data_IF_922871084573
#
_entry.id   IF_922871084573
#
_cell.length_a   1.000
_cell.length_b   1.000
_cell.length_c   1.000
_cell.angle_alpha   90.00
_cell.angle_beta   90.00
_cell.angle_gamma   90.00
#
_symmetry.space_group_name_H-M   'P 1'
#
loop_
_entity.id
_entity.type
_entity.pdbx_description
1 polymer ?
#
# COMPACT_ATOMS: atom_id res chain seq x y z
N UNK A 1 25.51 0.40 4.04
CA UNK A 1 26.28 1.02 4.72
C UNK A 1 25.62 1.88 6.05
N UNK A 2 24.62 2.11 5.95
CA UNK A 2 24.23 3.37 7.16
C UNK A 2 24.48 2.54 8.67
N UNK A 3 23.70 1.29 8.63
CA UNK A 3 23.78 0.64 9.86
C UNK A 3 25.52 0.34 10.22
N UNK A 4 26.14 0.15 9.28
CA UNK A 4 27.59 -0.28 9.97
C UNK A 4 27.90 1.59 10.41
N UNK A 5 27.71 2.52 9.47
CA UNK A 5 28.05 3.54 10.31
C UNK A 5 27.51 4.67 11.73
N UNK A 6 26.44 3.98 11.66
CA UNK A 6 25.27 4.23 12.93
C UNK A 6 25.66 3.25 13.93
N UNK A 7 26.51 2.12 14.01
CA UNK A 7 27.02 1.26 14.65
C UNK A 7 27.83 1.52 15.30
N UNK A 8 29.35 2.33 14.35
CA UNK A 8 30.19 2.72 14.77
C UNK A 8 29.77 4.14 15.23
N UNK A 9 29.22 4.76 15.36
CA UNK A 9 28.89 5.79 16.30
C UNK A 9 28.15 5.32 17.67
N UNK A 10 27.29 4.40 17.33
CA UNK A 10 26.80 3.60 18.93
C UNK A 10 27.92 3.13 19.65
N UNK A 11 28.79 2.22 19.13
CA UNK A 11 30.23 1.53 19.77
C UNK A 11 31.22 2.76 20.39
N UNK A 12 31.39 3.85 19.97
CA UNK A 12 32.22 5.24 20.42
C UNK A 12 32.21 5.48 21.74
N UNK A 13 33.03 5.06 22.85
CA UNK A 13 32.88 5.71 24.01
C UNK A 13 33.68 6.64 24.02
N UNK A 14 33.84 7.47 22.75
CA UNK A 14 34.28 9.28 22.97
C UNK A 14 32.63 10.21 22.72
N UNK A 15 32.92 11.33 23.29
CA UNK A 15 31.77 12.49 22.94
C UNK A 15 31.91 12.62 21.30
N UNK A 16 31.11 12.73 20.44
CA UNK A 16 31.37 12.33 19.20
C UNK A 16 30.91 13.91 18.66
N UNK A 17 31.38 14.23 17.72
CA UNK A 17 31.38 15.47 17.44
C UNK A 17 29.73 15.56 16.48
N UNK A 18 29.43 16.51 16.47
CA UNK A 18 28.23 16.69 15.14
C UNK A 18 28.26 16.23 13.78
N UNK A 19 29.52 17.34 13.59
CA UNK A 19 30.17 16.64 11.96
C UNK A 19 29.72 15.29 11.81
N UNK A 20 30.61 14.56 12.60
CA UNK A 20 30.74 12.58 12.87
C UNK A 20 29.65 12.41 12.62
N UNK A 21 28.40 13.14 13.26
CA UNK A 21 26.88 12.26 13.22
C UNK A 21 26.18 12.48 11.96
N UNK A 22 26.58 13.75 11.24
CA UNK A 22 26.07 14.01 10.10
C UNK A 22 26.87 13.72 9.03
N UNK A 23 28.08 13.28 9.26
CA UNK A 23 28.36 12.22 8.39
C UNK A 23 28.24 10.67 7.85
N UNK A 24 27.33 10.38 8.63
CA UNK A 24 26.70 8.90 8.90
C UNK A 24 25.66 8.77 7.69
N UNK A 25 24.80 10.07 7.38
CA UNK A 25 24.11 10.48 6.03
C UNK A 25 24.70 11.02 4.58
N UNK A 26 25.93 11.32 4.42
CA UNK A 26 26.43 11.36 3.83
C UNK A 26 27.12 10.57 2.79
N UNK A 27 26.99 10.81 1.54
CA UNK A 27 27.90 9.37 0.73
C UNK A 27 27.95 9.98 -0.58
N UNK A 28 29.22 9.54 -1.26
CA UNK A 28 29.89 9.19 -2.20
C UNK A 28 28.98 8.96 -3.05
N UNK A 29 29.28 9.33 -4.84
CA UNK A 29 28.81 8.79 -5.68
C UNK A 29 29.01 7.10 -5.88
N UNK A 30 30.35 6.72 -5.27
CA UNK A 30 30.74 5.70 -5.65
C UNK A 30 29.64 4.69 -4.49
N UNK A 31 29.68 5.37 -3.36
CA UNK A 31 28.45 4.52 -2.51
C UNK A 31 27.56 4.18 -2.45
N UNK A 32 26.76 5.04 -3.68
CA UNK A 32 25.21 4.74 -3.83
C UNK A 32 25.00 3.72 -4.88
N UNK A 33 26.26 3.97 -6.32
CA UNK A 33 25.68 3.34 -7.66
C UNK A 33 26.28 2.12 -7.06
N UNK A 34 27.64 1.86 -6.36
CA UNK A 34 27.63 0.22 -6.22
C UNK A 34 28.10 0.11 -7.64
N UNK A 35 27.95 -1.50 -7.94
CA UNK A 35 28.55 -2.26 -8.96
C UNK A 35 27.20 -2.34 -10.20
N UNK A 36 25.68 -1.66 -9.86
CA UNK A 36 24.85 -1.60 -10.67
C UNK A 36 25.24 -1.09 -12.13
N UNK A 37 24.71 -1.28 -13.16
CA UNK A 37 25.32 -0.52 -14.42
C UNK A 37 24.42 0.42 -14.49
N UNK A 38 22.96 0.43 -13.75
CA UNK A 38 22.17 1.33 -14.28
C UNK A 38 21.70 2.74 -12.84
N UNK A 39 22.83 2.31 -11.74
CA UNK A 39 22.94 3.13 -10.75
C UNK A 39 23.22 4.02 -10.91
N UNK A 40 23.99 5.02 -11.73
CA UNK A 40 24.28 5.98 -11.91
C UNK A 40 22.91 7.14 -12.34
N UNK A 41 22.02 6.38 -13.36
CA UNK A 41 20.35 6.96 -13.74
C UNK A 41 19.83 6.83 -13.12
N UNK A 42 19.72 5.95 -11.61
CA UNK A 42 19.17 5.82 -10.59
C UNK A 42 19.29 7.17 -9.58
N UNK A 43 20.38 7.45 -9.57
CA UNK A 43 21.03 8.18 -8.66
C UNK A 43 20.82 9.52 -9.25
N UNK A 44 20.96 10.12 -10.51
CA UNK A 44 20.53 10.78 -10.96
C UNK A 44 18.94 11.21 -10.73
N UNK A 45 18.40 10.39 -11.11
CA UNK A 45 16.78 10.32 -11.02
C UNK A 45 16.37 10.39 -10.07
N UNK A 46 17.13 10.00 -8.85
CA UNK A 46 16.19 10.22 -7.88
C UNK A 46 16.78 11.55 -6.89
N UNK A 47 17.96 12.41 -7.38
CA UNK A 47 18.79 13.60 -6.59
C UNK A 47 18.50 15.08 -7.24
N UNK A 48 18.25 15.47 -6.51
CA UNK A 48 18.44 16.92 -6.81
C UNK A 48 19.74 17.79 -6.42
N UNK A 49 20.11 18.91 -7.29
CA UNK A 49 21.45 19.99 -6.67
C UNK A 49 21.17 21.08 -5.58
N UNK A 50 21.12 21.00 -4.44
CA UNK A 50 21.09 21.46 -3.67
C UNK A 50 20.82 23.17 -3.72
N UNK A 51 21.55 23.46 -4.18
CA UNK A 51 22.21 24.80 -4.78
C UNK A 51 21.46 25.38 -6.14
N UNK A 52 20.42 24.46 -6.84
CA UNK A 52 19.93 24.72 -8.08
C UNK A 52 18.43 25.97 -7.77
N UNK A 53 18.10 26.77 -6.85
CA UNK A 53 17.01 27.13 -6.49
C UNK A 53 15.40 26.61 -6.67
N UNK A 54 15.49 25.37 -6.20
CA UNK A 54 14.41 24.79 -6.27
C UNK A 54 13.13 25.06 -5.68
N UNK A 55 12.17 24.53 -5.43
CA UNK A 55 10.92 24.91 -4.71
C UNK A 55 10.71 25.96 -4.26
N UNK A 56 10.88 27.11 -5.92
CA UNK A 56 10.40 29.04 -5.06
C UNK A 56 8.91 28.74 -5.20
N UNK A 57 8.21 27.74 -5.90
CA UNK A 57 6.96 27.56 -5.56
C UNK A 57 6.27 27.49 -4.65
N UNK A 58 7.03 26.94 -3.80
CA UNK A 58 6.41 26.26 -2.41
C UNK A 58 6.06 27.26 -1.28
N UNK A 59 5.05 27.87 -1.43
CA UNK A 59 4.03 28.34 -0.87
C UNK A 59 3.18 27.78 0.51
N UNK A 60 2.85 26.98 0.23
CA UNK A 60 1.56 26.04 1.40
C UNK A 60 2.31 24.86 1.50
N UNK A 61 1.97 23.89 2.90
CA UNK A 61 2.10 22.85 2.84
C UNK A 61 2.11 21.78 2.08
N UNK A 62 1.15 21.58 1.06
CA UNK A 62 0.66 21.09 0.19
C UNK A 62 1.27 20.86 -1.09
N UNK A 63 1.95 22.46 -1.18
CA UNK A 63 2.53 22.56 -2.40
C UNK A 63 3.62 21.17 -2.89
N UNK A 64 3.96 21.43 -3.87
CA UNK A 64 5.08 19.87 -4.21
C UNK A 64 6.26 20.39 -3.90
N UNK A 65 6.91 19.87 -3.42
CA UNK A 65 8.20 19.86 -2.69
C UNK A 65 9.46 18.75 -3.37
N UNK A 66 9.99 19.14 -4.33
CA UNK A 66 10.93 18.53 -5.11
C UNK A 66 11.61 17.69 -4.20
N UNK A 67 11.90 17.61 -3.16
CA UNK A 67 12.52 16.47 -2.21
C UNK A 67 11.38 14.98 -1.81
N UNK A 68 10.40 15.10 -2.25
CA UNK A 68 9.43 14.04 -1.97
C UNK A 68 9.34 13.03 -3.35
N UNK A 69 10.19 13.98 -4.10
CA UNK A 69 10.04 12.87 -5.58
C UNK A 69 11.47 12.44 -5.87
N UNK A 70 12.30 13.31 -5.43
CA UNK A 70 13.69 13.31 -4.66
C UNK A 70 14.84 13.62 -3.81
N UNK A 71 14.29 12.46 -2.88
CA UNK A 71 15.07 12.65 -1.46
C UNK A 71 16.43 12.87 -1.23
N UNK A 72 17.32 12.10 -2.45
CA UNK A 72 19.32 12.35 -2.31
C UNK A 72 19.71 13.84 -2.89
N UNK A 73 20.10 14.35 -1.84
CA UNK A 73 20.35 15.72 -1.90
C UNK A 73 21.59 15.51 -2.11
N UNK A 74 22.12 15.96 -3.45
CA UNK A 74 23.02 16.35 -4.42
C UNK A 74 24.42 17.74 -3.99
N UNK A 75 25.13 17.27 -2.92
CA UNK A 75 26.07 19.02 -2.41
C UNK A 75 27.35 19.12 -3.68
N UNK A 76 27.74 18.34 -3.89
CA UNK A 76 28.55 18.10 -5.24
C UNK A 76 29.03 16.94 -6.21
N UNK A 77 29.12 17.52 -7.30
CA UNK A 77 29.27 16.24 -8.42
C UNK A 77 29.70 14.75 -8.05
N UNK A 78 30.28 14.62 -6.59
CA UNK A 78 30.68 13.07 -6.22
C UNK A 78 29.81 13.00 -4.13
N UNK A 79 29.10 14.19 -3.85
CA UNK A 79 29.11 14.01 -2.88
C UNK A 79 27.43 14.20 -2.61
N UNK A 80 26.98 13.08 -1.76
CA UNK A 80 25.64 13.33 -1.41
C UNK A 80 24.98 12.86 0.00
N UNK A 81 23.72 13.81 0.47
CA UNK A 81 23.17 13.68 1.61
C UNK A 81 21.93 12.94 1.06
N UNK A 82 21.60 11.86 2.30
CA UNK A 82 20.59 11.47 2.59
C UNK A 82 19.83 11.22 3.91
N UNK A 83 19.53 12.12 4.28
CA UNK A 83 19.07 12.75 5.86
C UNK A 83 18.14 11.18 6.35
N UNK A 84 16.85 10.58 5.20
CA UNK A 84 16.26 9.86 6.27
C UNK A 84 16.04 9.04 4.63
N UNK A 85 16.96 7.84 5.08
CA UNK A 85 16.49 6.74 3.72
C UNK A 85 14.96 6.09 3.51
N UNK A 86 14.43 5.72 4.50
CA UNK A 86 12.49 6.03 4.27
C UNK A 86 12.20 7.07 3.01
N UNK A 87 12.44 8.05 3.07
CA UNK A 87 11.86 8.86 1.81
C UNK A 87 12.34 8.21 0.79
N UNK A 88 13.77 8.13 0.46
CA UNK A 88 14.26 7.24 -0.75
C UNK A 88 13.35 6.05 -1.11
N UNK A 89 12.98 5.31 0.04
CA UNK A 89 12.12 3.94 -0.58
C UNK A 89 10.56 4.33 -1.01
N UNK A 90 10.36 5.69 -0.06
CA UNK A 90 9.06 5.98 -0.41
C UNK A 90 8.80 6.86 -1.72
N UNK A 91 9.93 7.51 -2.31
CA UNK A 91 9.97 8.35 -3.69
C UNK A 91 10.29 6.83 -4.74
N UNK A 92 11.12 6.08 -4.57
CA UNK A 92 11.19 4.71 -5.37
C UNK A 92 9.44 4.13 -5.61
N UNK A 93 9.18 3.83 -4.53
CA UNK A 93 7.59 3.42 -4.61
C UNK A 93 6.98 4.90 -5.51
N UNK A 94 6.54 6.09 -5.42
CA UNK A 94 6.17 6.87 -5.50
C UNK A 94 6.45 7.70 -6.84
N UNK A 95 7.88 8.08 -7.40
CA UNK A 95 7.75 8.45 -8.21
C UNK A 95 8.09 8.19 -9.51
N UNK A 96 8.23 6.84 -10.05
CA UNK A 96 7.61 6.42 -11.57
C UNK A 96 6.79 6.28 -11.83
N UNK A 97 5.26 6.93 -11.15
CA UNK A 97 3.93 6.87 -11.20
C UNK A 97 4.12 8.36 -12.03
N UNK A 98 4.70 9.54 -11.56
CA UNK A 98 4.23 10.83 -11.89
C UNK A 98 5.50 10.88 -12.82
N UNK A 99 6.54 10.31 -13.67
CA UNK A 99 6.94 10.07 -14.47
C UNK A 99 6.53 9.76 -15.85
N UNK A 100 5.90 8.56 -15.34
CA UNK A 100 5.58 7.94 -16.71
C UNK A 100 4.01 8.63 -17.18
N UNK A 101 3.46 9.25 -16.37
CA UNK A 101 1.71 10.19 -16.46
C UNK A 101 2.30 11.32 -17.04
N UNK A 102 3.52 11.74 -16.75
CA UNK A 102 4.23 13.26 -17.60
C UNK A 102 4.40 12.56 -19.03
N UNK A 103 4.81 11.58 -19.15
CA UNK A 103 5.18 11.39 -20.95
C UNK A 103 3.68 10.86 -21.28
N UNK A 104 3.33 12.11 -22.26
CA UNK A 104 1.84 11.91 -22.92
C UNK A 104 1.68 10.64 -24.06
N UNK A 105 2.88 10.39 -24.44
CA UNK A 105 3.02 8.89 -25.28
C UNK A 105 2.92 7.68 -24.35
N UNK A 106 3.86 7.87 -23.32
CA UNK A 106 3.14 6.51 -22.23
C UNK A 106 2.41 5.96 -21.38
N UNK A 107 1.77 7.64 -21.43
CA UNK A 107 0.94 7.63 -19.84
C UNK A 107 -0.20 6.35 -20.33
N UNK A 108 -1.06 6.23 -21.06
CA UNK A 108 -1.96 4.86 -21.41
C UNK A 108 -1.25 3.69 -21.34
N UNK A 109 -0.44 3.74 -21.55
CA UNK A 109 0.28 1.97 -21.61
C UNK A 109 0.46 1.97 -20.36
N UNK A 110 0.90 2.93 -19.64
CA UNK A 110 1.22 3.15 -17.90
C UNK A 110 0.05 2.79 -17.09
N UNK A 111 -1.02 3.22 -17.66
CA UNK A 111 -2.07 3.08 -16.65
C UNK A 111 -2.80 1.83 -17.01
N UNK A 112 -2.75 1.55 -18.20
CA UNK A 112 -3.34 -0.09 -18.58
C UNK A 112 -2.46 -1.48 -17.75
N UNK A 113 -1.54 -1.08 -17.92
CA UNK A 113 -0.11 -1.77 -16.93
C UNK A 113 -0.16 -2.26 -15.52
N UNK A 114 -0.43 -0.52 -15.16
CA UNK A 114 -0.70 -0.57 -13.48
C UNK A 114 -2.33 -1.17 -13.31
N UNK A 115 -3.00 -1.07 -13.97
CA UNK A 115 -4.42 -1.66 -13.65
C UNK A 115 -4.49 -3.64 -13.81
N UNK A 116 -3.96 -4.09 -14.84
CA UNK A 116 -3.03 -4.72 -14.40
C UNK A 116 -2.49 -5.82 -14.00
N UNK A 117 -1.94 -4.85 -13.26
CA UNK A 117 -0.68 -5.27 -12.31
C UNK A 117 -1.05 -5.38 -10.91
N UNK A 118 -2.23 -4.30 -10.41
CA UNK A 118 -3.29 -4.55 -9.35
C UNK A 118 -3.87 -5.48 -9.34
N UNK A 119 -4.65 -5.97 -10.50
CA UNK A 119 -5.38 -7.06 -10.66
C UNK A 119 -4.56 -8.93 -10.21
N UNK A 120 -3.37 -8.56 -11.11
CA UNK A 120 -2.58 -9.58 -10.47
C UNK A 120 -2.12 -9.65 -9.31
N UNK A 121 -1.60 -8.50 -8.80
CA UNK A 121 -1.41 -8.86 -7.07
C UNK A 121 -2.14 -9.33 -6.12
N UNK A 122 -3.36 -8.80 -6.25
CA UNK A 122 -4.55 -9.03 -5.73
C UNK A 122 -4.99 -10.57 -5.71
N UNK A 123 -5.04 -11.05 -7.03
CA UNK A 123 -5.46 -12.30 -7.50
C UNK A 123 -4.30 -13.11 -7.09
N UNK A 124 -2.77 -13.00 -7.18
CA UNK A 124 -1.96 -13.90 -6.20
C UNK A 124 -2.00 -13.62 -4.90
N UNK A 125 -2.21 -13.15 -4.43
CA UNK A 125 -2.72 -12.67 -2.77
C UNK A 125 -4.19 -13.84 -2.28
N UNK A 126 -5.16 -13.40 -2.93
CA UNK A 126 -6.37 -14.30 -3.07
C UNK A 126 -6.60 -15.56 -3.23
N UNK A 127 -5.29 -16.27 -4.40
CA UNK A 127 -5.42 -17.45 -5.00
C UNK A 127 -4.61 -18.34 -4.15
N UNK A 128 -3.36 -17.33 -3.12
CA UNK A 128 -2.67 -18.13 -2.29
C UNK A 128 -3.29 -18.29 -1.25
N UNK A 129 -4.28 -17.42 -0.36
CA UNK A 129 -5.09 -17.57 0.44
C UNK A 129 -6.58 -18.26 0.39
N UNK A 130 -6.76 -18.26 -0.52
CA UNK A 130 -8.19 -19.24 -0.62
C UNK A 130 -7.93 -20.62 -1.57
N UNK A 131 -7.08 -20.62 -2.40
CA UNK A 131 -6.64 -22.07 -3.13
C UNK A 131 -7.01 -21.17 -4.45
N UNK A 132 -6.00 -21.75 -5.64
CA UNK A 132 -6.15 -21.27 -7.04
C UNK A 132 -7.30 -22.02 -7.70
N UNK A 133 -8.00 -23.12 -6.69
CA UNK A 133 -8.67 -23.45 -8.12
C UNK A 133 -10.46 -23.13 -7.46
N UNK A 134 -10.24 -21.96 -6.25
CA UNK A 134 -11.62 -21.46 -5.70
C UNK A 134 -11.70 -19.86 -6.17
N UNK A 135 -10.14 -19.31 -7.04
CA UNK A 135 -10.58 -18.06 -7.46
C UNK A 135 -10.67 -17.95 -9.01
N UNK A 136 -11.43 -17.06 -9.60
CA UNK A 136 -11.68 -16.88 -11.34
C UNK A 136 -11.38 -15.06 -11.27
N UNK A 137 -10.76 -14.75 -12.13
CA UNK A 137 -10.15 -13.45 -12.55
C UNK A 137 -11.54 -13.25 -13.88
N UNK A 138 -11.30 -12.15 -13.76
CA UNK A 138 -11.82 -11.21 -14.91
C UNK A 138 -12.98 -11.92 -15.59
N UNK A 139 -13.92 -12.13 -14.76
CA UNK A 139 -15.37 -12.69 -15.16
C UNK A 139 -15.94 -11.53 -15.87
N UNK A 140 -16.08 -11.73 -16.94
CA UNK A 140 -17.08 -10.81 -18.03
C UNK A 140 -18.69 -11.41 -17.78
N UNK A 141 -19.94 -10.69 -17.26
CA UNK A 141 -21.07 -10.94 -17.17
C UNK A 141 -21.72 -9.61 -17.83
N UNK A 142 -22.55 -10.57 -19.04
CA UNK A 142 -23.50 -10.29 -20.16
C UNK A 142 -24.76 -10.63 -19.90
N UNK A 143 -25.37 -9.43 -20.12
CA UNK A 143 -27.04 -9.71 -20.62
C UNK A 143 -27.50 -10.78 -21.92
N UNK A 144 -26.69 -10.27 -22.79
CA UNK A 144 -26.61 -10.50 -24.10
C UNK A 144 -25.15 -10.54 -24.68
N UNK A 145 -24.91 -11.56 -25.67
CA UNK A 145 -23.41 -11.63 -26.37
C UNK A 145 -22.75 -10.43 -26.49
N UNK A 146 -23.91 -9.24 -27.10
CA UNK A 146 -23.02 -8.03 -27.37
C UNK A 146 -23.25 -6.86 -26.31
N UNK A 147 -23.97 -7.20 -24.99
CA UNK A 147 -24.24 -6.72 -24.12
C UNK A 147 -23.67 -6.55 -23.23
N UNK A 148 -22.66 -6.49 -22.26
CA UNK A 148 -21.81 -6.74 -21.16
C UNK A 148 -22.51 -6.04 -19.89
N UNK A 149 -22.72 -6.07 -18.73
CA UNK A 149 -24.05 -5.72 -17.84
C UNK A 149 -22.73 -4.99 -16.74
N UNK A 150 -21.47 -6.10 -16.52
CA UNK A 150 -20.58 -5.88 -15.69
C UNK A 150 -19.26 -6.68 -15.74
N UNK A 151 -18.65 -6.40 -14.76
CA UNK A 151 -17.42 -7.29 -14.86
C UNK A 151 -16.84 -7.11 -13.40
N UNK A 152 -16.10 -8.83 -12.76
CA UNK A 152 -15.68 -8.78 -11.79
C UNK A 152 -14.17 -9.07 -11.90
N UNK A 153 -13.33 -8.28 -11.15
CA UNK A 153 -11.99 -8.20 -11.39
C UNK A 153 -11.39 -10.05 -10.64
N UNK A 154 -11.93 -10.24 -9.63
CA UNK A 154 -12.03 -10.95 -8.89
C UNK A 154 -12.75 -11.91 -8.42
N UNK A 155 -12.81 -13.01 -8.04
CA UNK A 155 -14.04 -14.23 -7.84
C UNK A 155 -13.46 -14.98 -6.98
N UNK A 156 -13.44 -14.94 -5.76
CA UNK A 156 -13.64 -16.27 -4.77
C UNK A 156 -14.57 -16.67 -4.32
N UNK A 157 -14.40 -18.11 -3.84
CA UNK A 157 -15.12 -19.09 -3.36
C UNK A 157 -14.47 -19.93 -1.91
N UNK A 158 -15.52 -19.48 -0.92
CA UNK A 158 -15.09 -20.04 0.39
C UNK A 158 -16.39 -20.78 0.75
N UNK A 159 -16.84 -22.15 0.82
CA UNK A 159 -17.42 -22.64 1.41
C UNK A 159 -19.27 -22.18 1.03
N UNK A 160 -19.85 -21.99 1.41
CA UNK A 160 -21.25 -21.18 0.81
C UNK A 160 -21.06 -19.64 0.65
N UNK A 161 -19.70 -18.58 0.21
CA UNK A 161 -19.91 -17.94 0.18
C UNK A 161 -18.77 -17.01 -0.92
N UNK A 162 -19.14 -16.71 -1.82
CA UNK A 162 -18.68 -15.62 -2.74
C UNK A 162 -18.26 -14.51 -2.19
N UNK A 163 -17.10 -14.12 -3.10
CA UNK A 163 -16.72 -12.81 -2.78
C UNK A 163 -16.05 -12.23 -3.91
N UNK A 164 -16.57 -11.31 -3.94
CA UNK A 164 -16.81 -10.05 -5.46
C UNK A 164 -15.49 -9.11 -4.23
N UNK A 165 -14.59 -9.18 -5.23
CA UNK A 165 -13.39 -7.97 -5.41
C UNK A 165 -13.20 -7.55 -6.34
N UNK A 166 -13.19 -6.01 -6.12
CA UNK A 166 -12.80 -4.67 -7.32
C UNK A 166 -11.76 -4.29 -7.15
N UNK A 167 -11.05 -3.96 -8.05
CA UNK A 167 -9.57 -3.76 -7.98
C UNK A 167 -9.46 -2.48 -8.37
N UNK A 168 -9.12 -1.10 -7.87
CA UNK A 168 -8.89 0.03 -8.50
C UNK A 168 -7.18 0.70 -8.58
N UNK A 169 -6.77 1.14 -9.10
CA UNK A 169 -5.55 1.46 -9.48
C UNK A 169 -5.10 3.04 -9.64
N UNK A 170 -6.47 3.58 -9.23
CA UNK A 170 -6.25 5.07 -9.73
C UNK A 170 -6.00 5.73 -8.17
N UNK A 171 -4.79 6.67 -8.37
CA UNK A 171 -4.24 7.66 -7.37
C UNK A 171 -5.30 8.86 -7.12
N UNK A 172 -5.10 9.24 -6.11
CA UNK A 172 -6.13 10.46 -5.64
C UNK A 172 -5.18 12.00 -6.51
N UNK A 173 -5.89 13.25 -6.85
CA UNK A 173 -5.81 14.25 -7.74
C UNK A 173 -4.98 14.69 -6.86
N UNK A 174 -3.75 16.18 -7.00
CA UNK A 174 -3.42 16.59 -6.40
C UNK A 174 -4.07 17.61 -5.64
N UNK A 175 -5.17 17.98 -6.51
CA UNK A 175 -6.38 19.05 -5.87
C UNK A 175 -7.05 18.03 -4.53
N UNK A 176 -7.16 16.74 -4.44
CA UNK A 176 -7.82 15.92 -3.45
C UNK A 176 -6.65 15.93 -2.47
N UNK A 177 -5.45 16.15 -2.86
CA UNK A 177 -4.21 16.08 -1.31
C UNK A 177 -4.45 17.64 -0.80
N UNK A 178 -4.18 18.51 -1.79
CA UNK A 178 -4.78 19.86 -1.61
C UNK A 178 -6.05 20.12 -0.58
N UNK A 179 -6.85 18.73 -0.04
CA UNK A 179 -8.26 19.45 0.59
C UNK A 179 -9.38 19.84 -0.60
N UNK A 180 -9.14 19.76 -1.46
CA UNK A 180 -10.35 20.26 -2.35
C UNK A 180 -11.48 18.91 -2.24
N UNK A 181 -12.69 19.30 -1.48
CA UNK A 181 -13.77 18.81 -0.95
C UNK A 181 -14.29 18.15 -1.88
N UNK A 182 -14.64 18.77 -2.97
CA UNK A 182 -15.41 18.64 -4.46
C UNK A 182 -14.34 17.27 -5.05
N UNK A 183 -13.43 17.63 -5.60
CA UNK A 183 -12.72 16.46 -5.76
C UNK A 183 -12.23 15.41 -5.13
N UNK A 184 -11.96 15.37 -3.66
CA UNK A 184 -12.29 14.40 -2.90
C UNK A 184 -13.60 13.59 -3.11
N UNK A 185 -14.01 14.26 -3.15
CA UNK A 185 -15.64 13.51 -3.38
C UNK A 185 -15.64 12.70 -4.35
N UNK A 186 -15.39 13.63 -6.08
CA UNK A 186 -15.39 12.90 -6.90
C UNK A 186 -14.30 11.95 -7.29
N UNK A 187 -13.32 11.87 -6.94
CA UNK A 187 -12.36 10.66 -6.73
C UNK A 187 -12.80 9.48 -5.48
N UNK A 188 -13.44 9.64 -4.26
CA UNK A 188 -13.87 8.81 -3.68
C UNK A 188 -15.10 7.97 -4.32
N UNK A 189 -16.17 8.70 -4.50
CA UNK A 189 -17.21 8.54 -5.89
C UNK A 189 -16.38 7.60 -6.78
N UNK A 190 -15.89 7.91 -7.60
CA UNK A 190 -14.91 6.73 -8.47
C UNK A 190 -14.25 5.76 -7.82
N UNK A 191 -13.45 5.43 -6.95
CA UNK A 191 -12.84 4.65 -6.16
C UNK A 191 -13.69 3.65 -5.57
N UNK A 192 -14.86 4.33 -4.89
CA UNK A 192 -15.93 3.09 -3.74
C UNK A 192 -17.04 3.37 -4.42
N UNK A 193 -17.96 4.12 -4.68
CA UNK A 193 -19.68 3.81 -5.06
C UNK A 193 -19.37 2.88 -6.43
N UNK A 194 -18.69 3.73 -7.55
CA UNK A 194 -18.79 3.44 -8.92
C UNK A 194 -18.26 1.39 -8.73
N UNK A 195 -17.24 1.04 -8.09
CA UNK A 195 -17.08 0.16 -7.49
C UNK A 195 -18.22 -1.33 -6.60
N UNK A 196 -18.84 -0.39 -5.51
CA UNK A 196 -19.58 -0.89 -5.05
C UNK A 196 -21.12 -1.51 -6.51
N UNK A 197 -21.25 -0.77 -7.10
CA UNK A 197 -22.30 -0.55 -7.98
C UNK A 197 -22.91 -1.97 -8.92
N UNK A 198 -21.17 -1.99 -9.25
CA UNK A 198 -20.51 -2.67 -10.15
C UNK A 198 -20.62 -4.31 -9.54
N UNK A 199 -20.31 -4.22 -8.23
CA UNK A 199 -20.29 -5.32 -7.48
C UNK A 199 -21.41 -6.02 -6.74
N UNK A 200 -22.88 -5.18 -7.08
CA UNK A 200 -23.98 -5.06 -6.60
C UNK A 200 -24.44 -5.93 -8.07
N UNK A 201 -24.16 -5.21 -8.81
CA UNK A 201 -24.88 -5.81 -10.13
C UNK A 201 -24.04 -7.60 -10.66
N UNK A 202 -22.92 -7.82 -10.07
CA UNK A 202 -22.61 -8.79 -10.25
C UNK A 202 -22.95 -9.80 -9.19
N UNK A 203 -23.46 -9.40 -7.97
CA UNK A 203 -24.78 -10.51 -7.14
C UNK A 203 -25.75 -11.05 -7.63
N UNK A 204 -26.29 -9.74 -8.30
CA UNK A 204 -27.60 -9.53 -8.80
C UNK A 204 -27.44 -10.99 -9.62
N UNK A 205 -26.28 -10.79 -10.69
CA UNK A 205 -26.36 -11.56 -11.38
C UNK A 205 -25.97 -13.31 -11.44
N UNK A 206 -24.96 -13.12 -10.15
CA UNK A 206 -24.84 -14.44 -9.59
C UNK A 206 -25.83 -15.18 -8.43
N UNK A 207 -26.48 -14.01 -8.39
CA UNK A 207 -28.03 -15.06 -7.87
C UNK A 207 -29.02 -15.73 -8.91
N UNK A 208 -28.70 -14.94 -9.73
CA UNK A 208 -29.97 -15.46 -11.26
C UNK A 208 -29.13 -16.04 -12.62
N UNK A 209 -27.72 -16.83 -11.68
CA UNK A 209 -27.01 -17.56 -13.54
C UNK A 209 -27.70 -17.76 -14.52
N UNK A 210 -29.14 -18.05 -14.50
CA UNK A 210 -29.55 -18.72 -16.06
C UNK A 210 -29.88 -17.50 -16.67
N UNK A 211 -30.06 -15.90 -16.20
CA UNK A 211 -30.76 -14.93 -16.52
C UNK A 211 -29.25 -14.43 -17.40
N UNK A 212 -27.86 -14.67 -17.10
CA UNK A 212 -27.11 -13.94 -17.87
C UNK A 212 -26.10 -15.09 -18.24
N UNK A 213 -25.27 -14.51 -18.79
CA UNK A 213 -23.52 -15.60 -20.11
C UNK A 213 -22.33 -14.89 -18.79
N UNK A 214 -21.74 -15.55 -18.22
CA UNK A 214 -20.47 -15.44 -17.41
C UNK A 214 -19.28 -15.96 -18.79
N UNK A 215 -18.37 -15.25 -18.85
CA UNK A 215 -17.19 -15.56 -19.75
C UNK A 215 -16.27 -15.00 -19.24
N UNK A 216 -15.32 -15.88 -19.01
CA UNK A 216 -13.65 -15.88 -19.04
C UNK A 216 -12.82 -14.57 -20.30
N UNK A 217 -11.73 -14.07 -19.78
CA UNK A 217 -11.04 -13.47 -21.25
C UNK A 217 -10.62 -14.32 -22.08
N UNK A 218 -11.28 -13.88 -22.99
CA UNK A 218 -11.05 -14.89 -24.47
C UNK A 218 -12.54 -15.32 -24.93
N UNK A 219 -13.81 -15.13 -24.21
CA UNK A 219 -14.96 -15.45 -24.27
C UNK A 219 -15.25 -17.10 -24.02
N UNK A 220 -14.41 -17.91 -23.28
CA UNK A 220 -14.84 -19.49 -22.75
C UNK A 220 -16.06 -18.96 -21.97
N UNK A 221 -16.82 -19.59 -21.93
CA UNK A 221 -17.92 -19.96 -21.10
C UNK A 221 -17.31 -20.49 -19.54
N UNK A 222 -18.01 -19.50 -18.77
CA UNK A 222 -17.99 -19.91 -17.33
C UNK A 222 -19.03 -20.25 -16.44
N UNK A 223 -18.78 -20.79 -15.62
CA UNK A 223 -19.96 -21.44 -14.84
C UNK A 223 -19.63 -21.37 -13.31
N UNK A 224 -20.23 -19.95 -12.93
CA UNK A 224 -20.40 -19.91 -11.17
C UNK A 224 -20.54 -20.72 -10.22
N UNK A 225 -20.03 -20.68 -8.97
CA UNK A 225 -20.53 -21.59 -8.41
C UNK A 225 -22.02 -21.40 -7.38
N UNK A 226 -22.59 -22.02 -7.61
CA UNK A 226 -23.89 -22.32 -6.57
C UNK A 226 -23.49 -22.02 -5.18
N UNK A 227 -23.45 -20.71 -4.58
CA UNK A 227 -24.04 -20.19 -2.98
C UNK A 227 -24.91 -19.41 -2.95
N UNK A 228 -25.13 -19.56 -1.19
CA UNK A 228 -26.54 -18.39 -0.64
C UNK A 228 -26.06 -17.27 0.31
N UNK A 229 -24.74 -17.10 0.09
CA UNK A 229 -24.00 -15.33 0.70
C UNK A 229 -22.95 -14.49 -0.31
N UNK A 230 -23.03 -13.33 -0.42
CA UNK A 230 -22.28 -12.88 -1.02
C UNK A 230 -21.31 -11.80 -0.19
N UNK A 231 -20.08 -11.56 -0.78
CA UNK A 231 -19.45 -10.51 0.13
C UNK A 231 -18.72 -9.40 -0.65
N UNK A 232 -18.80 -8.01 -0.64
CA UNK A 232 -18.17 -7.78 -1.75
C UNK A 232 -16.72 -6.66 -1.07
N UNK A 233 -15.59 -6.40 -1.55
CA UNK A 233 -14.37 -5.87 -1.25
C UNK A 233 -13.63 -5.34 -2.22
N UNK A 234 -13.49 -3.72 -2.00
CA UNK A 234 -12.99 -2.62 -2.94
C UNK A 234 -11.49 -3.14 -2.06
N UNK A 235 -10.45 -3.21 -3.56
CA UNK A 235 -9.09 -2.99 -3.10
C UNK A 235 -8.46 -2.33 -3.90
N UNK A 236 -8.04 -1.16 -3.64
CA UNK A 236 -7.13 0.00 -3.83
C UNK A 236 -5.85 -0.03 -3.61
N UNK A 237 -5.10 0.07 -4.85
CA UNK A 237 -4.20 0.34 -5.52
C UNK A 237 -2.87 0.68 -4.63
N UNK A 238 -3.84 1.59 -4.34
CA UNK A 238 -2.59 3.33 -3.38
C UNK A 238 -4.00 3.48 -2.28
N UNK A 239 -3.20 3.88 -1.04
CA UNK A 239 -3.84 4.18 -0.08
C UNK A 239 -4.74 5.69 -0.17
N UNK A 240 -5.92 5.61 0.39
CA UNK A 240 -6.35 6.42 0.08
C UNK A 240 -6.60 7.15 1.85
N UNK A 241 -6.23 8.07 2.04
CA UNK A 241 -6.17 8.40 3.72
C UNK A 241 -7.67 8.42 4.13
N UNK A 242 -7.83 8.07 5.66
CA UNK A 242 -8.82 8.27 6.24
C UNK A 242 -10.06 7.32 5.24
N UNK A 243 -9.81 6.33 4.63
CA UNK A 243 -10.86 5.73 3.76
C UNK A 243 -12.18 5.20 4.79
N UNK A 244 -12.09 4.21 5.36
CA UNK A 244 -13.34 3.77 6.17
C UNK A 244 -13.82 5.56 6.83
N UNK A 245 -13.26 6.14 7.46
CA UNK A 245 -14.12 6.87 7.55
C UNK A 245 -14.71 7.99 6.67
N UNK A 246 -14.25 8.59 5.34
CA UNK A 246 -14.36 9.11 4.33
C UNK A 246 -15.87 8.19 4.06
N UNK A 247 -15.96 6.94 3.58
CA UNK A 247 -16.90 5.91 3.52
C UNK A 247 -18.38 6.55 4.43
N UNK A 248 -18.19 6.67 5.77
CA UNK A 248 -18.81 7.02 6.76
C UNK A 248 -19.82 8.92 6.66
N UNK A 249 -18.85 9.46 6.24
CA UNK A 249 -19.07 10.79 5.86
C UNK A 249 -19.94 10.97 5.05
N UNK A 250 -19.07 10.38 3.81
CA UNK A 250 -19.69 10.83 1.96
C UNK A 250 -21.18 9.60 2.10
N UNK A 251 -21.15 9.17 2.19
CA UNK A 251 -22.24 7.91 2.00
C UNK A 251 -22.88 7.00 3.35
N UNK A 252 -22.40 6.81 4.33
CA UNK A 252 -22.92 6.30 5.96
C UNK A 252 -24.49 6.62 5.73
N UNK A 253 -25.25 7.96 5.06
CA UNK A 253 -26.66 8.04 5.25
C UNK A 253 -27.07 7.19 4.01
N UNK A 254 -26.58 7.32 3.03
CA UNK A 254 -26.99 6.96 1.45
C UNK A 254 -27.25 5.46 1.50
N UNK A 255 -26.37 4.61 1.69
CA UNK A 255 -26.53 3.27 1.94
C UNK A 255 -26.31 2.61 3.39
N UNK A 256 -27.34 1.55 3.46
CA UNK A 256 -27.63 0.41 3.75
C UNK A 256 -26.22 0.16 5.13
N UNK A 257 -25.62 -0.66 4.15
CA UNK A 257 -24.13 -0.99 5.05
C UNK A 257 -23.33 -0.36 3.84
N UNK A 258 -22.15 -0.41 4.46
CA UNK A 258 -20.82 0.75 3.50
C UNK A 258 -20.02 -0.18 3.20
N UNK A 259 -19.53 -0.55 2.31
CA UNK A 259 -18.65 -1.14 1.31
C UNK A 259 -17.23 -1.31 2.35
N UNK A 260 -16.50 -2.91 2.43
CA UNK A 260 -15.05 -2.61 3.02
C UNK A 260 -14.41 -2.26 1.94
N UNK A 261 -13.59 -1.07 2.20
CA UNK A 261 -12.74 -0.74 0.97
C UNK A 261 -11.37 -0.41 2.13
N UNK A 262 -10.14 -1.12 1.06
CA UNK A 262 -8.90 -0.95 1.73
C UNK A 262 -7.45 -0.63 0.73
N UNK A 263 -6.74 -0.56 1.29
CA UNK A 263 -5.60 -0.83 0.54
C UNK A 263 -4.79 -2.08 0.06
N UNK A 264 -4.06 -2.46 -0.80
CA UNK A 264 -3.49 -3.66 -1.15
C UNK A 264 -2.39 -4.30 0.12
N UNK A 265 -1.79 -3.52 1.17
CA UNK A 265 -0.88 -3.46 1.89
C UNK A 265 -1.82 -4.04 3.42
N UNK A 266 -3.06 -3.47 3.21
CA UNK A 266 -4.16 -3.76 4.42
C UNK A 266 -4.91 -5.72 4.12
N UNK A 267 -4.58 -5.62 2.71
CA UNK A 267 -5.09 -6.69 1.77
C UNK A 267 -4.18 -7.86 2.65
N UNK A 268 -2.76 -7.12 2.55
CA UNK A 268 -1.94 -8.75 2.99
C UNK A 268 -1.52 -8.72 4.43
N UNK A 269 -1.69 -7.64 5.11
CA UNK A 269 -2.04 -7.67 6.79
C UNK A 269 -3.46 -8.64 7.03
N UNK A 270 -4.31 -8.01 6.33
CA UNK A 270 -5.43 -8.30 6.89
C UNK A 270 -5.51 -10.61 6.91
N UNK A 271 -4.83 -11.35 5.84
CA UNK A 271 -4.36 -12.34 5.36
C UNK A 271 -3.72 -12.95 6.25
N UNK A 272 -2.29 -12.14 6.51
CA UNK A 272 -1.16 -12.64 7.65
C UNK A 272 -1.83 -12.98 8.95
N UNK A 273 -3.25 -11.97 9.31
CA UNK A 273 -3.64 -11.98 10.64
C UNK A 273 -4.58 -13.28 11.21
N UNK A 274 -5.61 -12.85 9.66
CA UNK A 274 -6.56 -13.72 10.24
C UNK A 274 -6.68 -15.56 9.31
N UNK A 275 -5.34 -15.49 9.00
CA UNK A 275 -4.78 -16.66 8.37
C UNK A 275 -5.60 -17.51 7.41
N UNK A 276 -6.95 -17.67 7.58
CA UNK A 276 -8.04 -18.83 7.18
C UNK A 276 -9.39 -18.24 6.17
N UNK A 277 -9.97 -18.78 5.26
CA UNK A 277 -10.46 -17.91 4.75
C UNK A 277 -12.03 -17.86 5.63
N UNK A 278 -12.61 -18.99 6.22
CA UNK A 278 -13.37 -19.20 7.10
C UNK A 278 -13.01 -17.33 8.48
N UNK A 279 -12.20 -17.19 8.83
CA UNK A 279 -11.86 -15.67 9.54
C UNK A 279 -12.24 -14.71 8.87
N UNK A 280 -11.73 -14.68 7.56
CA UNK A 280 -11.66 -13.90 6.59
C UNK A 280 -12.98 -13.40 6.10
N UNK A 281 -13.93 -14.72 5.63
CA UNK A 281 -15.50 -13.81 5.94
C UNK A 281 -15.90 -13.58 6.75
N UNK A 282 -15.99 -14.02 8.11
CA UNK A 282 -16.41 -13.68 9.58
C UNK A 282 -15.92 -12.16 9.71
N UNK A 283 -14.80 -11.29 9.37
CA UNK A 283 -13.87 -10.40 9.32
C UNK A 283 -14.80 -9.09 8.52
N UNK A 284 -15.35 -9.84 7.17
CA UNK A 284 -15.97 -8.82 6.09
C UNK A 284 -17.29 -9.05 6.44
N UNK A 285 -18.04 -10.14 6.51
CA UNK A 285 -18.94 -9.78 7.08
C UNK A 285 -19.83 -9.11 8.12
N UNK A 286 -19.00 -9.13 8.96
CA UNK A 286 -19.12 -8.16 10.63
C UNK A 286 -18.84 -6.89 10.34
N UNK A 287 -17.71 -6.70 9.29
CA UNK A 287 -17.13 -5.17 9.04
C UNK A 287 -18.40 -4.86 8.19
N UNK A 288 -18.78 -5.56 7.26
CA UNK A 288 -20.29 -4.29 6.68
C UNK A 288 -21.04 -4.23 7.59
N UNK A 289 -21.77 -5.91 7.95
CA UNK A 289 -23.03 -5.84 9.07
C UNK A 289 -23.20 -4.74 9.68
N UNK A 290 -21.95 -4.51 10.65
CA UNK A 290 -21.82 -3.26 11.64
C UNK A 290 -21.62 -1.91 11.07
N UNK A 291 -21.14 -1.67 9.73
CA UNK A 291 -20.46 -0.53 9.66
C UNK A 291 -20.92 0.52 10.19
N UNK A 292 -22.26 0.75 10.37
CA UNK A 292 -22.79 2.37 11.02
C UNK A 292 -22.44 2.08 12.48
N UNK A 293 -22.26 1.11 12.62
CA UNK A 293 -22.24 0.87 14.87
C UNK A 293 -20.11 0.93 14.91
N UNK A 294 -19.25 1.02 13.89
CA UNK A 294 -17.85 0.56 14.27
C UNK A 294 -17.65 1.32 13.15
N UNK A 295 -16.56 2.75 14.09
CA UNK A 295 -15.93 3.74 13.16
C UNK A 295 -14.45 3.45 13.42
N UNK A 296 -13.78 3.64 12.52
CA UNK A 296 -12.17 3.11 12.76
C UNK A 296 -11.47 4.18 11.47
N UNK A 297 -9.97 5.20 11.47
CA UNK A 297 -9.42 5.90 10.42
C UNK A 297 -9.15 5.01 9.63
N UNK A 298 -8.58 3.53 9.77
CA UNK A 298 -8.03 3.11 9.04
C UNK A 298 -8.18 1.03 8.86
N UNK A 299 -8.08 0.21 8.23
CA UNK A 299 -8.36 -0.81 8.30
C UNK A 299 -7.82 -1.50 9.20
N UNK A 300 -6.53 -1.50 9.86
CA UNK A 300 -5.63 -1.65 10.79
C UNK A 300 -6.26 -1.50 12.14
N UNK A 301 -6.99 -0.99 12.50
CA UNK A 301 -7.88 -0.30 13.78
C UNK A 301 -9.02 -0.92 13.94
N UNK A 302 -9.91 -1.45 12.58
CA UNK A 302 -10.52 -2.65 13.01
C UNK A 302 -10.36 -3.40 12.69
N UNK A 303 -9.44 -4.05 12.15
CA UNK A 303 -8.29 -5.66 12.21
C UNK A 303 -7.87 -5.71 14.05
N UNK A 304 -7.78 -5.09 14.48
CA UNK A 304 -6.95 -5.18 16.08
C UNK A 304 -7.69 -5.01 16.84
N UNK A 305 -9.32 -4.56 16.83
CA UNK A 305 -10.32 -4.04 17.85
C UNK A 305 -10.84 -5.69 17.16
N UNK A 306 -11.23 -6.20 16.19
CA UNK A 306 -11.77 -7.06 15.64
C UNK A 306 -11.25 -8.63 16.34
N UNK A 307 -9.66 -8.97 16.40
CA UNK A 307 -8.87 -9.65 16.82
C UNK A 307 -9.43 -9.63 18.37
N UNK A 308 -9.17 -8.55 19.12
CA UNK A 308 -9.12 -8.44 20.49
C UNK A 308 -10.52 -8.40 21.21
N UNK A 309 -11.61 -8.17 20.34
CA UNK A 309 -12.85 -8.14 20.98
C UNK A 309 -14.11 -8.68 20.34
N UNK A 310 -13.83 -9.22 18.80
CA UNK A 310 -14.58 -9.17 17.86
C UNK A 310 -15.71 -7.79 17.34
N UNK A 311 -16.53 -8.63 16.21
CA UNK A 311 -17.50 -7.03 15.98
C UNK A 311 -18.81 -7.38 16.19
N UNK A 312 -19.67 -7.28 17.29
CA UNK A 312 -20.84 -7.44 17.66
C UNK A 312 -21.77 -6.56 16.85
N UNK A 313 -23.13 -7.09 17.40
CA UNK A 313 -24.45 -6.45 17.41
C UNK A 313 -24.50 -5.82 18.16
N UNK A 314 -24.23 -4.38 18.17
CA UNK A 314 -24.57 -3.00 19.39
C UNK A 314 -26.03 -2.46 19.63
N UNK A 315 -26.24 -2.07 20.46
CA UNK A 315 -27.90 -1.45 20.52
C UNK A 315 -27.81 -0.45 19.59
N UNK A 316 -29.30 -0.35 19.38
CA UNK A 316 -29.34 0.95 18.87
C UNK A 316 -29.64 2.03 18.68
N UNK A 317 -28.88 2.76 17.86
CA UNK A 317 -28.41 4.14 17.91
C UNK A 317 -26.80 4.18 18.78
N UNK A 318 -26.72 2.91 18.95
CA UNK A 318 -25.44 2.84 19.98
C UNK A 318 -23.68 2.58 18.68
N UNK A 319 -22.57 3.43 19.08
CA UNK A 319 -21.82 3.15 18.41
C UNK A 319 -20.63 3.33 19.11
N UNK A 320 -19.08 2.93 18.25
CA UNK A 320 -17.80 2.49 19.02
C UNK A 320 -16.82 3.47 17.69
N UNK A 321 -16.37 4.42 18.60
CA UNK A 321 -15.03 4.55 17.56
C UNK A 321 -13.80 3.68 18.42
N UNK A 322 -13.33 3.63 17.70
CA UNK A 322 -11.63 2.40 17.70
C UNK A 322 -10.88 3.40 17.43
N UNK A 323 -10.27 3.53 18.59
CA UNK A 323 -9.10 4.32 18.76
C UNK A 323 -7.73 3.93 18.41
N UNK A 324 -6.80 4.65 17.51
CA UNK A 324 -5.84 4.65 17.13
C UNK A 324 -4.57 3.31 17.58
N UNK A 325 -4.45 2.79 18.79
CA UNK A 325 -4.15 2.27 19.38
C UNK A 325 -4.34 0.87 18.72
N UNK A 326 -5.16 0.24 18.28
CA UNK A 326 -5.86 -0.76 18.10
C UNK A 326 -4.82 -1.28 17.05
N UNK A 327 -4.88 0.07 15.90
CA UNK A 327 -4.00 -0.22 14.72
C UNK A 327 -2.50 -0.50 14.75
N UNK A 328 -2.18 0.71 15.52
CA UNK A 328 -0.43 0.86 16.45
C UNK A 328 -0.07 -0.32 17.06
N UNK A 329 -1.05 -1.31 17.87
CA UNK A 329 -0.12 -2.36 17.99
C UNK A 329 -0.36 -3.57 17.08
N UNK A 330 -1.05 -3.70 16.20
CA UNK A 330 -0.97 -4.39 14.57
C UNK A 330 0.26 -3.81 14.18
N UNK A 331 0.67 -3.12 13.79
CA UNK A 331 1.91 -2.37 13.37
C UNK A 331 3.25 -2.82 14.16
N UNK A 332 2.93 -2.74 15.73
CA UNK A 332 4.32 -3.33 16.04
C UNK A 332 4.68 -4.91 16.11
N UNK A 333 3.30 -5.75 16.16
CA UNK A 333 3.11 -6.93 15.97
C UNK A 333 4.14 -6.97 14.53
N UNK A 334 3.30 -6.57 13.59
CA UNK A 334 4.44 -6.54 12.36
C UNK A 334 6.05 -6.31 12.19
N UNK A 335 6.08 -5.65 12.75
CA UNK A 335 7.51 -5.35 12.89
C UNK A 335 8.12 -5.94 13.92
N UNK A 336 7.82 -6.87 15.11
CA UNK A 336 8.46 -7.67 16.03
C UNK A 336 8.50 -9.32 15.11
N UNK A 337 7.21 -9.42 13.90
CA UNK A 337 7.82 -10.54 13.43
C UNK A 337 8.59 -10.53 11.71
N UNK A 338 8.97 -8.86 11.25
CA UNK A 338 9.87 -9.11 10.66
C UNK A 338 10.96 -8.65 10.61
N UNK A 339 11.39 -8.46 12.51
CA UNK A 339 12.99 -8.17 12.63
C UNK A 339 13.59 -9.62 13.46
N UNK A 340 12.81 -10.78 12.74
CA UNK A 340 13.03 -11.93 12.58
C UNK A 340 13.92 -12.01 11.46
N UNK A 341 14.64 -11.69 11.50
CA UNK A 341 16.52 -11.95 10.13
C UNK A 341 16.87 -11.46 9.76
N UNK A 342 16.92 -9.60 10.79
CA UNK A 342 18.25 -9.28 10.70
C UNK A 342 19.13 -9.50 11.75
N UNK A 343 20.09 -11.01 11.05
CA UNK A 343 21.38 -11.11 11.85
C UNK A 343 22.10 -9.96 11.83
N UNK A 344 22.45 -9.35 13.15
CA UNK A 344 23.48 -8.82 13.35
C UNK A 344 24.75 -9.30 12.84
N UNK A 345 25.16 -9.18 11.35
CA UNK A 345 26.09 -10.09 10.95
C UNK A 345 27.28 -8.88 11.25
N UNK A 346 27.38 -7.83 12.03
CA UNK A 346 28.22 -7.15 12.56
C UNK A 346 29.11 -7.31 14.13
N UNK A 347 30.20 -7.91 14.33
CA UNK A 347 30.81 -8.49 15.10
C UNK A 347 30.32 -7.56 16.91
N UNK A 348 30.00 -7.92 17.61
CA UNK A 348 29.67 -7.12 18.89
C UNK A 348 30.88 -6.24 19.67
N UNK A 349 32.04 -6.54 18.86
CA UNK A 349 33.38 -5.90 18.97
C UNK A 349 34.01 -5.85 17.75
N UNK A 350 34.40 -4.78 17.11
CA UNK A 350 35.57 -5.08 16.25
C UNK A 350 37.16 -4.72 16.68
N UNK A 351 37.35 -5.72 15.98
CA UNK A 351 38.82 -6.09 16.47
C UNK A 351 39.89 -5.04 16.32
N UNK A 352 40.86 -4.44 17.15
CA UNK A 352 41.56 -2.99 16.54
C UNK A 352 42.38 -3.37 15.68
N UNK A 353 42.84 -4.37 15.02
CA UNK A 353 43.38 -4.61 13.56
C UNK A 353 42.61 -4.86 12.75
N UNK A 354 40.88 -4.80 12.86
CA UNK A 354 40.34 -5.31 11.47
C UNK A 354 40.19 -3.68 10.67
N UNK A 355 39.69 -4.02 9.30
CA UNK A 355 39.43 -2.91 9.16
C UNK A 355 38.37 -1.91 9.40
N UNK A 356 38.64 -0.64 9.72
CA UNK A 356 37.23 0.19 9.75
C UNK A 356 36.19 0.11 9.19
N UNK A 357 35.13 -0.32 9.93
CA UNK A 357 33.60 -0.48 9.36
C UNK A 357 32.75 1.18 8.69
N UNK A 358 33.83 2.88 8.84
CA UNK A 358 33.46 3.38 8.14
C UNK A 358 33.88 3.88 6.82
N UNK A 359 34.67 2.97 6.47
CA UNK A 359 35.19 2.64 4.87
C UNK A 359 36.47 3.86 5.03
N UNK A 360 36.74 3.89 5.45
CA UNK A 360 38.09 4.70 5.36
C UNK A 360 39.71 3.85 4.74
N UNK A 361 39.04 2.47 5.08
CA UNK A 361 40.19 1.84 4.39
C UNK A 361 41.51 1.71 5.30
N UNK A 362 41.44 2.34 6.42
CA UNK A 362 42.08 2.33 7.70
C UNK A 362 42.00 1.36 8.84
N UNK A 363 43.08 0.45 9.73
CA UNK A 363 42.47 -0.30 10.50
C UNK A 363 41.75 0.67 11.84
N UNK A 364 40.79 0.21 12.72
CA UNK A 364 39.76 -0.10 14.03
C UNK A 364 40.69 1.36 15.13
N UNK A 365 41.77 0.66 15.28
CA UNK A 365 42.97 1.26 16.12
C UNK A 365 43.33 2.69 15.84
N UNK A 366 43.22 2.98 14.33
CA UNK A 366 44.42 4.29 13.72
C UNK A 366 42.82 5.14 13.25
N UNK A 367 41.67 4.74 13.76
CA UNK A 367 40.48 5.51 13.32
C UNK A 367 39.25 5.67 14.03
N UNK A 368 38.98 4.80 14.53
CA UNK A 368 37.51 5.06 15.69
C UNK A 368 37.95 4.11 16.79
N UNK A 369 39.01 3.49 17.10
CA UNK A 369 39.21 2.45 18.15
C UNK A 369 40.26 2.73 19.24
#
# INVERSE_FOLDING_TARGET
MINGRLQLVRISKRQIRPNEKVGVFLFTKSDLVGELSSGAAILEAFSFDLYAGLNSTYHDIADFNVFTERPIIGLTHEDYFIPLPYFVAEAMYESPYYWMFADKAYCAKAAKNRGNAAEDLVSDYISGFFGAGNVQRNVNIKIKKSTTLTDVDILAYSEDTAFIFQVKSKKLTQKSKKGDLEQITADFEKAVRIAKDQADLCIIALQNPEDYNFELPGGETYSPRKVSKFETVIVLLDQFPAMSHLTHILFGDELDTTPVAFGIFDLETLLAYLKTPGRFIDYIHRRTLYSKQYRAANELQYLGYYLKHGLEKLEENAFVYITPEYGQIMDAMQQQANIHEVKRDFPSKIGRNEPCPCGSGLKFKKCHG
#
